data_IF_144154015983
#
_entry.id   IF_144154015983
#
_cell.length_a   1.000
_cell.length_b   1.000
_cell.length_c   1.000
_cell.angle_alpha   90.00
_cell.angle_beta   90.00
_cell.angle_gamma   90.00
#
_symmetry.space_group_name_H-M   'P 1'
#
loop_
_entity.id
_entity.type
_entity.pdbx_description
1 polymer ?
#
# COMPACT_ATOMS: atom_id res chain seq x y z
N UNK A 1 15.25 -5.69 -1.77
CA UNK A 1 15.11 -4.32 -0.74
C UNK A 1 13.79 -4.61 0.06
N UNK A 2 14.22 -3.81 1.10
CA UNK A 2 13.58 -3.48 2.20
C UNK A 2 12.84 -2.36 2.35
N UNK A 3 11.76 -2.10 1.96
CA UNK A 3 11.18 -0.85 1.83
C UNK A 3 9.92 -0.74 2.15
N UNK A 4 9.50 1.26 2.92
CA UNK A 4 8.41 1.10 3.41
C UNK A 4 7.71 2.05 2.38
N UNK A 5 6.79 2.15 1.69
CA UNK A 5 6.40 2.86 0.56
C UNK A 5 4.92 3.87 1.18
N UNK A 6 5.65 4.91 1.32
CA UNK A 6 4.61 6.25 1.98
C UNK A 6 3.73 7.09 0.28
N UNK A 7 2.39 7.85 1.10
CA UNK A 7 1.74 8.43 -0.11
C UNK A 7 0.71 8.16 0.45
N UNK A 8 -0.20 9.39 -0.17
CA UNK A 8 -1.71 9.09 -0.35
C UNK A 8 -2.41 8.04 -0.49
N UNK A 9 -3.96 7.92 -0.52
CA UNK A 9 -4.30 7.19 -1.05
C UNK A 9 -4.66 7.66 -2.68
N UNK A 10 -4.08 6.58 -3.42
CA UNK A 10 -4.54 6.55 -4.83
C UNK A 10 -3.29 7.27 -5.53
N UNK A 11 -1.92 7.02 -4.88
CA UNK A 11 -0.93 7.61 -5.18
C UNK A 11 0.05 6.68 -6.00
N UNK A 12 0.00 5.31 -6.41
CA UNK A 12 0.31 4.39 -7.01
C UNK A 12 1.67 3.41 -5.91
N UNK A 13 1.52 3.84 -4.89
CA UNK A 13 2.48 2.50 -3.88
C UNK A 13 2.03 0.87 -4.64
N UNK A 14 0.93 0.81 -4.79
CA UNK A 14 0.67 -0.83 -4.94
C UNK A 14 1.20 -1.31 -6.41
N UNK A 15 1.13 -0.17 -7.29
CA UNK A 15 1.47 -0.38 -9.00
C UNK A 15 3.68 -0.48 -8.67
N UNK A 16 3.43 0.62 -8.38
CA UNK A 16 5.37 0.54 -7.84
C UNK A 16 5.83 -0.81 -6.79
N UNK A 17 5.19 -0.88 -6.03
CA UNK A 17 5.63 -2.42 -5.50
C UNK A 17 5.43 -3.29 -6.42
N UNK A 18 4.58 -3.43 -7.10
CA UNK A 18 4.12 -4.88 -7.89
C UNK A 18 5.83 -4.74 -9.48
N UNK A 19 5.92 -3.37 -9.48
CA UNK A 19 7.20 -3.64 -10.69
C UNK A 19 8.61 -3.33 -9.96
N UNK A 20 8.91 -3.16 -8.69
CA UNK A 20 10.02 -3.39 -8.11
C UNK A 20 9.88 -4.84 -7.69
N UNK A 21 8.85 -5.38 -7.11
CA UNK A 21 8.88 -7.11 -6.93
C UNK A 21 9.39 -7.84 -7.75
N UNK A 22 9.28 -7.68 -9.10
CA UNK A 22 9.68 -8.57 -10.24
C UNK A 22 11.00 -8.11 -10.85
N UNK A 23 12.07 -7.24 -10.30
CA UNK A 23 13.29 -6.39 -10.79
C UNK A 23 14.22 -7.51 -9.42
N UNK A 24 13.80 -7.74 -7.91
CA UNK A 24 14.86 -8.32 -7.32
C UNK A 24 14.26 -9.28 -6.50
N UNK A 25 12.90 -9.53 -6.86
CA UNK A 25 12.17 -10.72 -6.09
C UNK A 25 11.83 -10.62 -4.81
N UNK A 26 12.14 -9.22 -4.21
CA UNK A 26 11.44 -8.94 -2.90
C UNK A 26 9.44 -8.97 -2.67
N UNK A 27 8.68 -9.34 -2.03
CA UNK A 27 7.54 -9.80 -1.57
C UNK A 27 6.77 -8.12 -1.51
N UNK A 28 5.91 -8.05 -2.38
CA UNK A 28 4.83 -7.21 -1.71
C UNK A 28 3.60 -7.31 0.05
N UNK A 29 4.02 -6.65 0.36
CA UNK A 29 3.25 -6.88 1.87
C UNK A 29 2.19 -5.67 1.84
N UNK A 30 1.06 -6.09 1.10
CA UNK A 30 -0.45 -4.51 1.17
C UNK A 30 -1.09 -5.16 2.28
N UNK A 31 -1.35 -4.40 3.18
CA UNK A 31 -2.30 -4.33 4.71
C UNK A 31 -3.46 -3.82 4.02
N UNK A 32 -3.69 -3.11 3.20
CA UNK A 32 -4.85 -3.24 2.08
C UNK A 32 -5.68 -4.59 1.72
N UNK A 33 -4.40 -5.03 0.92
CA UNK A 33 -4.89 -6.26 0.60
C UNK A 33 -5.23 -7.50 0.76
N UNK A 34 -4.60 -7.79 2.29
CA UNK A 34 -4.48 -9.09 3.55
C UNK A 34 -6.23 -8.40 3.88
N UNK A 35 -6.12 -7.37 4.08
CA UNK A 35 -7.62 -7.61 4.65
C UNK A 35 -8.82 -7.17 4.33
N UNK A 36 -8.79 -7.00 2.85
CA UNK A 36 -9.98 -7.00 1.67
C UNK A 36 -10.00 -8.35 1.14
N UNK A 37 -8.65 -9.51 1.68
CA UNK A 37 -8.44 -10.57 0.88
C UNK A 37 -9.67 -11.24 2.59
N UNK A 38 -9.69 -11.02 3.57
CA UNK A 38 -9.83 -11.80 4.44
C UNK A 38 -11.33 -11.50 4.97
N UNK A 39 -11.67 -10.24 4.22
CA UNK A 39 -13.39 -9.51 4.14
C UNK A 39 -14.09 -10.78 2.76
N UNK A 40 -13.50 -10.91 1.99
CA UNK A 40 -13.99 -11.50 0.61
C UNK A 40 -14.12 -13.23 1.29
N UNK A 41 -12.75 -13.65 1.68
CA UNK A 41 -13.06 -14.89 2.70
C UNK A 41 -13.96 -15.11 3.66
N UNK A 42 -14.63 -14.01 4.58
CA UNK A 42 -15.35 -14.02 5.59
C UNK A 42 -14.78 -14.61 6.46
N UNK A 43 -13.29 -14.45 7.09
CA UNK A 43 -12.91 -14.66 8.11
C UNK A 43 -12.99 -14.01 9.44
N UNK A 44 -12.82 -14.06 10.45
CA UNK A 44 -12.75 -13.47 11.40
C UNK A 44 -12.37 -12.01 11.35
N UNK A 45 -10.58 -11.83 11.65
CA UNK A 45 -10.16 -11.05 10.99
C UNK A 45 -11.29 -9.84 9.92
N UNK A 46 -11.32 -10.54 8.75
CA UNK A 46 -12.27 -9.54 7.70
C UNK A 46 -13.71 -9.06 8.41
N UNK A 47 -14.35 -9.46 9.07
CA UNK A 47 -15.53 -9.37 9.33
C UNK A 47 -15.24 -8.21 11.21
N UNK A 48 -14.30 -8.18 11.69
CA UNK A 48 -13.35 -7.09 12.22
C UNK A 48 -12.90 -5.82 11.47
N UNK A 49 -11.96 -5.92 10.55
CA UNK A 49 -12.09 -4.85 9.63
C UNK A 49 -12.87 -4.26 8.96
N UNK A 50 -13.99 -4.88 8.35
CA UNK A 50 -14.86 -4.43 7.58
C UNK A 50 -15.38 -2.94 7.74
N UNK A 51 -15.84 -2.54 8.98
CA UNK A 51 -16.93 -1.54 9.01
C UNK A 51 -15.72 -0.62 9.09
N UNK A 52 -14.63 -0.71 9.39
CA UNK A 52 -13.35 0.45 9.26
C UNK A 52 -12.89 0.55 8.03
N UNK A 53 -12.50 -0.25 7.02
CA UNK A 53 -12.46 -0.41 5.79
C UNK A 53 -13.41 0.56 5.05
N UNK A 54 -14.82 0.11 5.11
CA UNK A 54 -16.00 0.86 4.54
C UNK A 54 -15.95 2.32 4.92
N UNK A 55 -15.87 2.62 5.90
CA UNK A 55 -16.25 3.89 6.47
C UNK A 55 -14.55 4.88 5.95
N UNK A 56 -13.99 4.25 5.77
CA UNK A 56 -12.27 4.31 5.36
C UNK A 56 -11.48 4.99 5.93
N UNK A 57 -11.42 4.42 7.22
CA UNK A 57 -11.10 4.55 8.59
C UNK A 57 -10.02 3.68 8.69
N UNK A 58 -9.21 3.73 9.58
CA UNK A 58 -7.74 2.59 9.78
C UNK A 58 -8.60 1.86 10.99
N UNK A 59 -7.76 0.49 10.36
CA UNK A 59 -8.36 -1.07 11.02
C UNK A 59 -7.06 -0.71 12.38
N UNK A 60 -8.12 -0.78 13.88
CA UNK A 60 -6.93 -0.83 15.26
C UNK A 60 -5.64 -1.25 14.82
N UNK A 61 -4.79 -0.25 15.31
CA UNK A 61 -2.90 -0.59 15.31
C UNK A 61 -2.75 -2.36 15.78
N UNK A 62 -3.38 -2.54 16.76
CA UNK A 62 -3.04 -4.01 17.73
C UNK A 62 -3.36 -5.01 16.58
N UNK A 63 -4.64 -4.95 15.71
CA UNK A 63 -4.75 -6.02 14.73
C UNK A 63 -3.82 -5.87 13.53
N UNK A 64 -3.80 -4.58 13.19
CA UNK A 64 -2.44 -4.53 11.99
C UNK A 64 -1.21 -4.86 12.63
N UNK A 65 -1.04 -4.52 13.81
CA UNK A 65 0.15 -5.23 14.46
C UNK A 65 0.44 -6.89 14.38
N UNK A 66 -0.49 -7.41 14.42
CA UNK A 66 -0.80 -8.68 15.00
C UNK A 66 -0.47 -9.39 13.32
N UNK A 67 -0.84 -8.99 12.73
CA UNK A 67 -0.91 -9.72 11.27
C UNK A 67 0.63 -9.14 10.73
N UNK A 68 1.13 -8.16 10.63
CA UNK A 68 2.53 -8.06 10.74
C UNK A 68 3.83 -8.44 10.91
N UNK A 69 3.34 -8.83 12.53
CA UNK A 69 4.42 -9.06 12.84
C UNK A 69 4.25 -11.29 12.36
N UNK A 70 3.58 -11.73 11.72
CA UNK A 70 3.47 -13.16 11.54
C UNK A 70 3.92 -12.98 10.17
N UNK A 71 3.40 -11.81 9.21
CA UNK A 71 3.95 -11.69 7.90
C UNK A 71 5.53 -11.43 7.65
N UNK A 72 6.05 -10.65 8.44
CA UNK A 72 7.45 -10.72 8.46
C UNK A 72 8.30 -11.33 8.49
N UNK A 73 7.74 -12.63 9.46
CA UNK A 73 8.30 -14.06 9.62
C UNK A 73 7.91 -15.43 8.50
N UNK A 74 7.84 -14.94 7.52
CA UNK A 74 7.28 -16.00 6.28
C UNK A 74 8.60 -15.95 5.35
N UNK A 75 9.22 -17.18 5.26
CA UNK A 75 9.97 -17.63 4.57
C UNK A 75 10.13 -16.36 3.04
N UNK A 76 8.94 -15.89 2.61
CA UNK A 76 9.47 -15.11 1.37
C UNK A 76 9.70 -13.47 1.46
N UNK A 77 10.01 -13.37 2.60
CA UNK A 77 10.03 -12.00 3.37
C UNK A 77 12.23 -12.30 3.68
N UNK A 78 12.42 -13.41 2.89
CA UNK A 78 13.77 -13.16 3.41
C UNK A 78 15.21 -12.14 2.33
N UNK A 79 14.09 -12.59 0.99
CA UNK A 79 14.43 -11.61 -0.02
C UNK A 79 14.72 -10.39 0.33
N UNK A 80 13.60 -9.77 1.01
CA UNK A 80 13.37 -8.64 0.91
C UNK A 80 11.73 -8.59 0.83
N UNK A 81 11.45 -7.46 1.07
CA UNK A 81 9.92 -6.51 1.05
C UNK A 81 9.78 -5.45 1.08
N UNK A 82 8.40 -5.24 0.45
CA UNK A 82 7.65 -3.64 0.08
C UNK A 82 6.35 -3.60 1.05
N UNK A 83 6.39 -2.53 2.23
CA UNK A 83 5.61 -2.12 2.94
C UNK A 83 4.53 -1.47 1.84
N UNK A 84 3.32 -1.92 1.59
CA UNK A 84 2.42 -0.70 1.20
C UNK A 84 0.69 -0.53 2.02
N UNK A 85 1.04 0.62 2.28
CA UNK A 85 0.01 0.77 3.64
C UNK A 85 -0.04 0.70 5.03
N UNK A 86 1.29 0.58 5.50
CA UNK A 86 1.70 0.00 6.39
C UNK A 86 3.13 0.40 6.91
N UNK A 87 3.66 1.34 7.86
CA UNK A 87 2.92 2.10 8.95
C UNK A 87 2.20 2.56 8.49
N UNK A 88 1.00 3.31 9.22
CA UNK A 88 -0.12 4.47 9.16
C UNK A 88 0.16 5.53 10.00
N UNK A 89 0.34 4.75 11.36
CA UNK A 89 0.36 5.84 12.48
C UNK A 89 1.89 6.09 12.82
N UNK A 90 2.27 7.06 13.56
CA UNK A 90 3.28 7.17 14.90
C UNK A 90 3.63 5.90 15.35
N UNK A 91 3.24 5.59 16.34
CA UNK A 91 2.89 4.75 17.07
C UNK A 91 3.20 3.02 16.84
N UNK A 92 2.63 2.72 15.13
CA UNK A 92 2.96 1.77 14.14
C UNK A 92 4.62 1.64 13.80
N UNK A 93 5.18 3.09 13.27
CA UNK A 93 6.25 3.08 12.58
C UNK A 93 6.99 2.24 13.88
N UNK A 94 6.84 3.21 15.29
CA UNK A 94 7.71 2.57 16.32
C UNK A 94 7.86 1.19 16.94
N UNK A 95 6.91 0.56 16.67
CA UNK A 95 6.32 -0.67 17.28
C UNK A 95 7.16 -1.57 15.65
N UNK A 96 6.53 -1.33 14.51
CA UNK A 96 7.40 -1.88 12.98
C UNK A 96 9.12 -1.95 13.68
N UNK A 97 9.88 -0.50 14.01
CA UNK A 97 10.82 -0.52 14.10
C UNK A 97 11.98 -0.97 15.22
N UNK A 98 10.84 -1.39 16.57
CA UNK A 98 11.16 -2.79 17.15
C UNK A 98 10.81 -4.06 16.85
N UNK A 99 9.87 -4.27 16.30
CA UNK A 99 9.57 -5.84 15.58
C UNK A 99 10.81 -6.35 14.87
N UNK A 100 11.55 -4.87 13.66
CA UNK A 100 12.43 -5.31 12.95
C UNK A 100 14.15 -5.66 13.34
N UNK A 101 14.03 -4.80 14.61
CA UNK A 101 15.23 -4.85 15.33
C UNK A 101 15.28 -6.21 15.96
N UNK A 102 14.36 -6.62 16.89
CA UNK A 102 13.93 -7.94 17.28
C UNK A 102 14.65 -9.28 16.11
N UNK A 103 13.64 -8.84 14.53
CA UNK A 103 14.44 -9.45 13.19
C UNK A 103 15.45 -9.88 13.03
N UNK A 104 16.47 -8.49 13.47
CA UNK A 104 17.80 -8.40 13.07
C UNK A 104 17.70 -7.79 11.38
N UNK A 105 16.72 -7.09 11.30
CA UNK A 105 16.28 -6.65 9.96
C UNK A 105 16.62 -5.16 9.91
N UNK A 106 16.98 -4.43 8.61
CA UNK A 106 17.23 -3.53 8.66
C UNK A 106 16.52 -2.74 7.53
N UNK A 107 15.69 -1.43 7.57
CA UNK A 107 15.23 -0.85 6.36
C UNK A 107 16.48 -0.09 5.37
N UNK A 108 15.97 -0.58 4.28
CA UNK A 108 16.92 0.52 2.73
C UNK A 108 16.18 1.67 3.31
N UNK A 109 15.25 1.96 2.97
CA UNK A 109 14.50 3.61 2.92
C UNK A 109 12.65 3.47 2.87
N UNK A 110 12.20 4.61 3.56
CA UNK A 110 10.89 5.12 3.25
C UNK A 110 10.84 5.33 2.28
N UNK A 111 9.83 5.89 0.96
CA UNK A 111 9.53 6.19 -0.17
C UNK A 111 8.44 7.38 -0.11
N UNK A 112 8.84 8.38 -0.21
CA UNK A 112 7.33 9.12 0.18
C UNK A 112 6.80 9.83 -1.67
N UNK A 113 5.62 9.04 -1.92
CA UNK A 113 5.14 9.17 -3.32
C UNK A 113 4.40 10.57 -3.76
N UNK A 114 4.90 11.14 -4.27
CA UNK A 114 3.92 12.50 -3.84
C UNK A 114 3.30 12.62 -5.19
N UNK A 115 2.12 12.76 -4.85
CA UNK A 115 0.99 13.49 -6.25
C UNK A 115 0.48 14.13 -6.24
N UNK A 116 -0.17 14.82 -6.98
CA UNK A 116 -1.04 16.02 -6.65
C UNK A 116 -2.26 15.66 -6.02
N UNK A 117 -3.58 16.26 -5.49
CA UNK A 117 -4.50 16.07 -5.19
C UNK A 117 -5.68 15.79 -6.25
N UNK A 118 -5.46 16.13 -7.67
CA UNK A 118 -6.88 16.54 -8.29
C UNK A 118 -6.40 14.75 -9.02
N UNK A 119 -5.10 14.72 -9.42
CA UNK A 119 -4.74 13.93 -9.87
C UNK A 119 -5.14 12.47 -8.86
N UNK A 120 -4.94 12.59 -8.12
CA UNK A 120 -5.51 10.71 -7.18
C UNK A 120 -7.14 11.21 -6.74
N UNK A 121 -7.88 12.17 -7.16
CA UNK A 121 -8.88 12.04 -7.13
C UNK A 121 -9.36 11.28 -8.33
N UNK A 122 -8.66 11.94 -9.48
CA UNK A 122 -9.70 11.20 -10.94
C UNK A 122 -8.92 9.64 -10.72
N UNK A 123 -7.98 9.39 -10.29
CA UNK A 123 -7.42 8.08 -10.10
C UNK A 123 -8.27 7.01 -8.92
N UNK A 124 -9.09 7.94 -8.29
CA UNK A 124 -9.44 6.94 -7.42
C UNK A 124 -10.97 6.97 -7.54
N UNK A 125 -11.76 8.00 -8.35
CA UNK A 125 -13.13 8.03 -8.68
C UNK A 125 -13.07 6.82 -10.14
N UNK A 126 -12.12 6.63 -11.01
CA UNK A 126 -12.33 5.77 -12.20
C UNK A 126 -10.90 4.58 -11.47
N UNK A 127 -10.47 4.36 -11.04
CA UNK A 127 -10.33 3.22 -10.77
C UNK A 127 -10.95 1.86 -10.15
N UNK A 128 -11.02 0.42 -10.54
CA UNK A 128 -11.95 -0.50 -10.72
C UNK A 128 -11.36 -1.67 -10.58
N UNK A 129 -11.84 -3.03 -9.71
CA UNK A 129 -10.65 -3.77 -8.81
C UNK A 129 -11.43 -4.99 -9.03
N UNK A 130 -11.14 -6.36 -9.24
CA UNK A 130 -11.48 -7.73 -9.32
C UNK A 130 -12.34 -8.00 -8.03
N UNK A 131 -13.47 -8.54 -7.90
CA UNK A 131 -14.09 -8.41 -6.86
C UNK A 131 -13.57 -9.81 -6.58
N UNK A 132 -12.39 -10.75 -7.07
CA UNK A 132 -11.38 -11.99 -6.70
C UNK A 132 -10.58 -11.20 -5.31
N UNK A 133 -11.05 -12.14 -3.99
CA UNK A 133 -9.74 -11.86 -3.61
C UNK A 133 -8.42 -11.96 -3.53
N UNK A 134 -8.11 -13.08 -4.11
CA UNK A 134 -7.00 -13.78 -4.46
C UNK A 134 -6.25 -12.86 -5.57
N UNK A 135 -7.08 -12.74 -6.48
CA UNK A 135 -6.60 -11.81 -7.63
C UNK A 135 -6.86 -10.47 -7.67
N UNK A 136 -7.22 -9.73 -7.04
CA UNK A 136 -7.48 -7.98 -6.90
C UNK A 136 -6.69 -7.67 -7.68
N UNK A 137 -7.33 -7.48 -9.31
CA UNK A 137 -6.47 -6.39 -10.13
C UNK A 137 -6.71 -5.24 -10.06
N UNK A 138 -6.17 -4.50 -10.72
CA UNK A 138 -6.75 -3.33 -10.68
C UNK A 138 -6.87 -2.48 -12.05
N UNK A 139 -7.40 -2.29 -12.35
CA UNK A 139 -8.28 -1.54 -13.50
C UNK A 139 -8.79 0.44 -13.22
N UNK A 140 -8.80 1.06 -14.38
CA UNK A 140 -9.07 2.36 -14.52
C UNK A 140 -9.98 2.14 -15.96
N UNK A 141 -10.77 3.15 -15.91
CA UNK A 141 -11.86 3.44 -17.12
C UNK A 141 -11.55 4.44 -17.69
N UNK A 142 -10.74 5.12 -17.57
CA UNK A 142 -10.25 5.99 -18.21
C UNK A 142 -8.43 5.32 -19.19
N UNK A 143 -7.78 4.92 -18.38
CA UNK A 143 -5.79 4.72 -18.85
C UNK A 143 -5.87 3.08 -18.97
N UNK A 144 -6.74 2.30 -18.26
CA UNK A 144 -6.63 1.05 -17.99
C UNK A 144 -7.90 0.39 -17.98
N UNK A 145 -8.89 0.24 -19.06
CA UNK A 145 -10.09 -0.14 -18.76
C UNK A 145 -9.66 -1.95 -19.30
N UNK A 146 -10.75 -2.49 -18.63
CA UNK A 146 -10.58 -4.12 -19.09
C UNK A 146 -11.21 -4.76 -20.48
N UNK A 147 -11.08 -5.35 -21.37
CA UNK A 147 -10.97 -5.99 -22.49
C UNK A 147 -12.35 -5.74 -22.25
N UNK A 148 -13.32 -7.01 -21.95
CA UNK A 148 -14.52 -6.56 -21.72
C UNK A 148 -14.98 -5.76 -20.69
N UNK A 149 -15.78 -4.98 -20.31
CA UNK A 149 -16.81 -3.84 -19.51
C UNK A 149 -17.09 -4.99 -18.75
N UNK A 150 -16.88 -4.94 -17.21
CA UNK A 150 -17.15 -5.48 -16.03
C UNK A 150 -16.32 -6.95 -16.18
N UNK A 151 -15.83 -7.10 -16.35
CA UNK A 151 -15.05 -8.56 -16.17
C UNK A 151 -13.20 -8.11 -16.28
N UNK A 152 -13.26 -8.83 -15.57
CA UNK A 152 -11.26 -9.33 -15.23
C UNK A 152 -11.02 -10.02 -16.29
N UNK A 153 -9.89 -9.29 -16.82
CA UNK A 153 -8.77 -9.35 -17.71
C UNK A 153 -8.10 -11.11 -17.15
N UNK A 154 -7.56 -11.14 -15.98
CA UNK A 154 -6.94 -12.35 -15.28
C UNK A 154 -7.35 -13.45 -14.65
N UNK A 155 -8.66 -13.45 -14.44
CA UNK A 155 -9.47 -14.35 -13.98
C UNK A 155 -10.91 -14.75 -14.44
N UNK A 156 -11.56 -13.30 -14.76
CA UNK A 156 -13.05 -13.41 -15.45
C UNK A 156 -13.82 -12.89 -14.52
N UNK A 157 -13.46 -13.08 -13.09
CA UNK A 157 -14.58 -12.69 -12.15
C UNK A 157 -15.08 -10.55 -12.67
N UNK A 158 -15.94 -10.57 -11.81
CA UNK A 158 -16.27 -9.21 -11.63
C UNK A 158 -15.74 -8.14 -11.17
N UNK A 159 -15.50 -7.10 -12.31
CA UNK A 159 -14.70 -5.94 -11.94
C UNK A 159 -15.81 -5.16 -11.15
N UNK A 160 -15.50 -4.44 -9.99
CA UNK A 160 -16.64 -3.30 -9.08
C UNK A 160 -15.50 -1.85 -8.92
N UNK A 161 -16.05 -1.27 -8.86
CA UNK A 161 -15.97 0.31 -7.84
C UNK A 161 -15.92 -0.72 -6.32
N UNK A 162 -14.94 0.36 -5.49
CA UNK A 162 -14.92 -0.65 -4.03
C UNK A 162 -15.74 0.41 -3.63
N UNK A 163 -16.44 -0.45 -2.27
CA UNK A 163 -17.13 0.50 -1.50
C UNK A 163 -16.16 1.72 -0.58
N UNK A 164 -15.24 1.94 -0.36
CA UNK A 164 -14.59 3.31 0.03
C UNK A 164 -14.25 3.36 -0.99
N UNK A 165 -14.33 3.71 -2.28
CA UNK A 165 -14.21 4.81 -3.29
C UNK A 165 -15.52 5.40 -3.47
N UNK A 166 -16.23 5.45 -2.63
CA UNK A 166 -17.23 6.64 -2.52
C UNK A 166 -16.67 7.98 -2.70
N UNK A 167 -17.69 9.05 -2.83
CA UNK A 167 -16.81 10.96 -2.92
C UNK A 167 -16.68 11.00 -1.69
N UNK A 168 -17.23 10.37 -0.29
CA UNK A 168 -17.44 11.04 0.92
C UNK A 168 -16.53 10.31 1.33
N UNK A 169 -16.47 8.77 0.62
CA UNK A 169 -15.21 8.07 1.71
C UNK A 169 -13.62 8.10 1.37
N UNK A 170 -13.12 8.77 -0.06
CA UNK A 170 -12.01 9.07 -0.69
C UNK A 170 -12.38 10.30 0.10
N UNK A 171 -12.82 11.42 0.90
CA UNK A 171 -12.11 12.63 1.25
C UNK A 171 -12.04 12.46 2.41
N UNK A 172 -12.85 11.36 3.41
CA UNK A 172 -12.76 11.07 4.71
C UNK A 172 -10.96 10.03 4.89
N UNK A 173 -10.69 9.55 3.57
CA UNK A 173 -9.51 8.70 3.58
C UNK A 173 -8.30 9.88 3.67
N UNK A 174 -8.84 10.88 2.46
CA UNK A 174 -7.35 11.98 2.59
C UNK A 174 -7.33 12.51 3.99
N UNK A 175 -8.23 12.78 4.42
CA UNK A 175 -8.38 13.62 5.53
C UNK A 175 -7.48 12.73 7.12
N UNK A 176 -7.99 10.93 6.91
CA UNK A 176 -7.33 10.56 8.11
C UNK A 176 -5.87 10.62 7.37
N UNK A 177 -5.56 10.59 6.46
CA UNK A 177 -3.94 10.68 5.88
C UNK A 177 -3.15 11.31 6.31
N UNK A 178 -4.05 12.52 5.90
CA UNK A 178 -3.44 14.02 5.81
C UNK A 178 -2.96 13.95 7.86
N UNK A 179 -3.87 13.07 8.53
CA UNK A 179 -4.03 13.53 10.40
C UNK A 179 -2.82 12.75 10.74
N UNK A 180 -3.09 11.41 10.62
CA UNK A 180 -2.52 10.28 11.27
C UNK A 180 -1.14 9.58 10.44
N UNK A 181 -1.33 9.79 8.81
CA UNK A 181 0.03 9.12 7.99
C UNK A 181 0.84 9.87 7.18
N UNK A 182 0.32 10.86 7.50
CA UNK A 182 1.76 12.15 6.36
C UNK A 182 2.29 12.77 7.34
N UNK A 183 2.21 12.32 9.19
CA UNK A 183 3.53 12.50 9.72
C UNK A 183 4.60 11.82 9.67
N UNK A 184 4.55 10.58 9.53
CA UNK A 184 5.26 9.22 9.25
C UNK A 184 6.63 10.38 7.94
N UNK A 185 6.40 11.01 7.09
CA UNK A 185 7.37 11.48 6.60
C UNK A 185 8.46 12.28 7.29
N UNK A 186 7.81 13.44 8.61
CA UNK A 186 8.96 13.78 9.23
C UNK A 186 9.33 12.92 10.23
N UNK A 187 8.91 11.40 10.50
CA UNK A 187 9.09 10.26 11.33
C UNK A 187 10.80 10.16 10.95
N UNK A 188 10.18 9.46 9.47
CA UNK A 188 11.22 8.85 8.30
C UNK A 188 12.57 9.48 7.99
N UNK A 189 12.34 11.09 7.94
CA UNK A 189 13.15 12.19 7.80
C UNK A 189 14.03 12.04 8.42
N UNK A 190 13.96 12.36 10.15
CA UNK A 190 14.80 12.59 11.04
C UNK A 190 15.52 10.83 11.41
N UNK A 191 14.80 9.84 11.55
CA UNK A 191 15.65 8.55 10.75
C UNK A 191 16.64 8.54 9.74
N UNK A 192 16.59 9.42 8.55
CA UNK A 192 17.53 9.08 7.64
C UNK A 192 17.59 8.33 7.00
N UNK A 193 16.36 7.83 6.63
CA UNK A 193 15.54 6.72 5.94
C UNK A 193 14.45 7.24 4.88
N UNK A 194 14.38 8.67 4.93
CA UNK A 194 13.34 9.21 3.80
C UNK A 194 13.72 9.56 2.04
N UNK A 195 13.04 9.58 0.86
CA UNK A 195 13.40 9.56 -0.31
C UNK A 195 11.84 10.05 -0.48
N UNK A 196 12.23 11.39 -0.60
CA UNK A 196 10.75 12.02 -1.50
C UNK A 196 11.08 11.93 -2.68
N UNK A 197 9.89 11.55 -3.71
CA UNK A 197 9.68 11.46 -4.92
C UNK A 197 8.21 11.85 -5.63
N UNK A 198 9.00 13.23 -6.53
CA UNK A 198 7.48 13.46 -7.13
C UNK A 198 6.74 12.42 -8.05
N UNK A 199 6.05 11.99 -8.32
CA UNK A 199 5.35 11.08 -8.74
C UNK A 199 4.47 11.42 -10.17
N UNK A 200 5.80 11.57 -11.69
CA UNK A 200 4.98 12.02 -12.59
C UNK A 200 4.60 10.47 -13.33
N UNK A 201 5.10 9.31 -13.03
CA UNK A 201 4.54 7.99 -13.37
C UNK A 201 5.27 6.79 -12.42
N UNK A 202 5.09 6.00 -12.58
CA UNK A 202 5.82 4.87 -11.73
C UNK A 202 7.06 4.69 -12.11
N UNK A 203 7.74 4.60 -13.33
CA UNK A 203 9.23 4.57 -14.01
C UNK A 203 9.86 5.27 -13.03
N UNK A 204 9.37 6.68 -13.24
CA UNK A 204 10.27 7.43 -12.33
C UNK A 204 10.21 7.70 -11.03
N UNK A 205 9.71 6.86 -10.38
CA UNK A 205 9.63 6.55 -8.86
C UNK A 205 10.60 5.16 -8.67
N UNK A 206 10.22 4.58 -9.64
CA UNK A 206 11.47 2.83 -9.48
C UNK A 206 12.94 3.40 -10.19
N UNK A 207 13.32 4.14 -11.05
CA UNK A 207 14.21 5.02 -11.25
C UNK A 207 14.99 5.70 -10.09
N UNK A 208 14.00 6.27 -9.25
CA UNK A 208 14.59 7.11 -8.38
C UNK A 208 15.31 6.44 -6.90
N UNK A 209 14.34 5.47 -6.96
CA UNK A 209 14.20 3.99 -6.17
C UNK A 209 16.06 3.28 -6.34
N UNK A 210 16.36 3.26 -7.57
CA UNK A 210 16.76 2.48 -8.36
C UNK A 210 18.69 2.93 -7.77
N UNK A 211 18.68 4.50 -8.14
CA UNK A 211 19.31 5.54 -8.18
C UNK A 211 19.94 5.88 -6.74
N UNK A 212 18.92 5.41 -5.84
CA UNK A 212 19.57 5.93 -4.10
C UNK A 212 19.64 4.51 -3.78
N UNK A 213 19.68 3.36 -4.52
CA UNK A 213 20.08 2.45 -3.68
C UNK A 213 21.45 1.72 -4.14
N UNK A 214 21.75 2.01 -5.79
CA UNK A 214 22.95 2.33 -6.04
C UNK A 214 24.08 3.02 -5.57
N UNK A 215 23.80 4.72 -4.88
CA UNK A 215 24.44 5.24 -3.99
C UNK A 215 24.89 4.91 -3.08
N UNK A 216 24.33 4.27 -2.39
CA UNK A 216 24.65 3.36 -0.52
C UNK A 216 25.16 2.20 -1.03
N UNK A 217 25.00 1.29 -1.81
CA UNK A 217 26.21 -0.02 -2.40
C UNK A 217 27.76 0.48 -2.89
#
# INVERSE_FOLDING_TARGET
>A
MKLILLGAPGAGKGTVAKMLTKLDGSVQISTGDILRGAVAAGTELGKQAQAFMNAGDLVPDELIMGIMGTRLQEPDCEKGFLLDGFPRTIPQAEQLKEMLAKLNIELDMAVDIQVPRDVILDRLTTRRTCSNGDCQAIYNVKSNPTKVEGVCDKCGSPVVQREDETEAAISHRLETYNEKTAPLIGFYEKEGLLVGVDATSSEAVIEAIQEKLGATA
#
